data_IF_339154988245
#
_entry.id   IF_339154988245
#
_cell.length_a   1.000
_cell.length_b   1.000
_cell.length_c   1.000
_cell.angle_alpha   90.00
_cell.angle_beta   90.00
_cell.angle_gamma   90.00
#
_symmetry.space_group_name_H-M   'P 1'
#
loop_
_entity.id
_entity.type
_entity.pdbx_description
1 polymer ?
#
# COMPACT_ATOMS: atom_id res chain seq x y z
N UNK A 1 -5.73 -19.66 23.45
CA UNK A 1 -5.46 -19.73 22.33
C UNK A 1 -7.20 -19.71 21.92
N UNK A 2 -7.06 -18.12 20.75
CA UNK A 2 -8.35 -18.26 20.25
C UNK A 2 -8.80 -19.24 19.56
N UNK A 3 -9.91 -19.78 19.88
CA UNK A 3 -10.76 -20.45 19.22
C UNK A 3 -11.17 -20.52 17.72
N UNK A 4 -10.28 -20.79 16.97
CA UNK A 4 -11.13 -20.63 15.18
C UNK A 4 -12.52 -20.96 15.35
N UNK A 5 -13.14 -19.93 15.18
CA UNK A 5 -14.53 -20.16 15.17
C UNK A 5 -15.13 -20.55 12.63
N UNK A 6 -15.39 -21.67 12.87
CA UNK A 6 -15.35 -21.97 11.28
C UNK A 6 -16.70 -20.85 10.76
N UNK A 7 -16.29 -20.37 10.00
CA UNK A 7 -16.84 -19.47 8.98
C UNK A 7 -18.33 -19.85 8.80
N UNK A 8 -19.42 -19.42 9.16
CA UNK A 8 -21.06 -19.65 8.40
C UNK A 8 -20.69 -20.69 7.38
N UNK A 9 -21.76 -21.52 6.88
CA UNK A 9 -21.74 -21.73 5.55
C UNK A 9 -22.75 -21.14 4.58
N UNK A 10 -22.39 -20.37 3.31
CA UNK A 10 -23.16 -19.47 2.23
C UNK A 10 -24.23 -20.02 1.94
N UNK A 11 -25.46 -18.94 1.56
CA UNK A 11 -26.75 -20.17 0.47
C UNK A 11 -25.69 -20.54 -0.71
N UNK A 12 -26.28 -21.95 -0.67
CA UNK A 12 -25.26 -22.54 -2.33
C UNK A 12 -26.16 -21.75 -3.22
N UNK A 13 -24.89 -21.60 -4.05
CA UNK A 13 -24.49 -20.72 -5.34
C UNK A 13 -25.15 -21.69 -6.31
N UNK A 14 -26.15 -20.88 -6.94
CA UNK A 14 -27.24 -21.67 -8.49
C UNK A 14 -26.29 -22.44 -9.49
N UNK A 15 -24.52 -21.63 -9.20
CA UNK A 15 -23.68 -22.10 -10.61
C UNK A 15 -23.18 -23.28 -10.50
N UNK A 16 -23.03 -24.12 -8.97
CA UNK A 16 -22.83 -25.07 -8.30
C UNK A 16 -23.99 -26.06 -8.59
N UNK A 17 -23.52 -27.32 -9.19
CA UNK A 17 -23.90 -28.29 -9.37
C UNK A 17 -24.88 -28.67 -8.24
N UNK A 18 -25.95 -29.53 -8.09
CA UNK A 18 -26.14 -30.82 -6.93
C UNK A 18 -24.95 -31.42 -6.11
N UNK A 19 -24.40 -31.89 -6.75
CA UNK A 19 -23.44 -32.75 -6.86
C UNK A 19 -21.74 -32.23 -5.84
N UNK A 20 -21.67 -31.12 -5.91
CA UNK A 20 -20.37 -30.30 -5.41
C UNK A 20 -20.66 -30.05 -3.84
N UNK A 21 -19.62 -30.27 -3.40
CA UNK A 21 -20.20 -30.12 -1.81
C UNK A 21 -20.18 -28.70 -1.26
N UNK A 22 -21.47 -28.06 -0.80
CA UNK A 22 -21.09 -26.67 -0.23
C UNK A 22 -20.48 -26.78 1.43
N UNK A 23 -18.95 -26.42 0.78
CA UNK A 23 -18.62 -26.39 2.13
C UNK A 23 -18.63 -24.61 2.78
N UNK A 24 -17.96 -24.20 4.15
CA UNK A 24 -18.06 -22.61 4.15
C UNK A 24 -16.68 -21.83 4.25
N UNK A 25 -16.95 -20.64 3.29
CA UNK A 25 -15.86 -20.09 2.76
C UNK A 25 -14.74 -19.37 4.18
N UNK A 26 -14.13 -20.12 3.89
CA UNK A 26 -12.17 -20.06 5.10
C UNK A 26 -11.17 -19.78 4.40
N UNK A 27 -10.99 -18.96 4.46
CA UNK A 27 -9.29 -18.37 4.09
C UNK A 27 -8.33 -19.68 5.11
N UNK A 28 -7.65 -20.68 4.15
CA UNK A 28 -6.61 -21.40 4.57
C UNK A 28 -5.53 -20.51 5.60
N UNK A 29 -5.31 -19.49 5.15
CA UNK A 29 -4.38 -18.68 6.00
C UNK A 29 -5.07 -17.74 7.41
N UNK A 30 -5.91 -18.39 7.60
CA UNK A 30 -6.93 -17.97 9.08
C UNK A 30 -7.03 -19.32 9.89
N UNK A 31 -6.81 -20.70 9.07
CA UNK A 31 -6.36 -22.32 10.22
C UNK A 31 -5.17 -21.87 10.82
N UNK A 32 -5.48 -22.81 12.20
CA UNK A 32 -4.00 -22.86 13.12
C UNK A 32 -2.95 -23.31 12.39
N UNK A 33 -1.53 -22.57 12.15
CA UNK A 33 -0.86 -23.30 11.40
C UNK A 33 0.20 -24.58 12.29
N UNK A 34 -0.47 -24.75 13.32
CA UNK A 34 0.55 -26.13 13.82
C UNK A 34 -0.69 -27.13 13.58
N UNK A 35 -1.60 -26.94 13.19
CA UNK A 35 -2.60 -28.57 13.15
C UNK A 35 -3.70 -28.27 13.08
N UNK A 36 -4.78 -28.77 12.74
CA UNK A 36 -6.11 -29.36 12.85
C UNK A 36 -6.60 -29.57 14.00
N UNK A 37 -7.64 -29.96 14.21
CA UNK A 37 -8.42 -30.83 15.11
C UNK A 37 -8.15 -32.35 15.42
N UNK A 38 -7.51 -32.53 14.22
CA UNK A 38 -6.90 -34.65 14.05
C UNK A 38 -5.98 -34.33 14.00
N UNK A 39 -4.94 -33.47 14.66
CA UNK A 39 -3.49 -33.41 14.29
C UNK A 39 -2.69 -32.51 13.59
N UNK A 40 -1.72 -32.53 13.09
CA UNK A 40 -0.98 -32.17 12.10
C UNK A 40 -1.30 -32.11 10.76
N UNK A 41 -1.58 -31.16 9.65
CA UNK A 41 -1.64 -31.23 8.67
C UNK A 41 -1.17 -32.34 7.78
N UNK A 42 -1.56 -32.84 6.62
CA UNK A 42 -0.95 -33.73 5.95
C UNK A 42 -0.08 -32.95 4.88
N UNK A 43 -0.79 -32.00 4.47
CA UNK A 43 0.11 -30.71 3.68
C UNK A 43 0.40 -29.55 4.63
N UNK A 44 1.34 -29.48 5.29
CA UNK A 44 1.42 -28.37 6.30
C UNK A 44 1.51 -26.44 5.45
N UNK A 45 2.49 -26.79 4.46
CA UNK A 45 2.08 -25.64 3.82
C UNK A 45 0.95 -24.93 3.26
N UNK A 46 -0.35 -25.89 2.76
CA UNK A 46 -1.14 -25.69 2.48
C UNK A 46 -2.46 -25.49 3.50
N UNK A 47 -2.04 -26.19 4.51
CA UNK A 47 -3.24 -26.16 5.99
C UNK A 47 -3.88 -26.86 5.87
N UNK A 48 -3.75 -27.89 4.78
CA UNK A 48 -5.17 -29.13 4.46
C UNK A 48 -4.65 -30.55 4.65
N UNK A 49 -5.78 -31.48 5.23
CA UNK A 49 -5.71 -32.78 5.27
C UNK A 49 -5.99 -33.43 3.58
N UNK A 50 -5.45 -34.59 3.60
CA UNK A 50 -5.96 -35.61 2.40
C UNK A 50 -7.36 -35.98 2.74
N UNK A 51 -8.25 -35.84 1.36
CA UNK A 51 -9.73 -36.01 1.38
C UNK A 51 -10.69 -35.37 1.62
N UNK A 52 -9.95 -34.03 2.51
CA UNK A 52 -10.97 -32.39 2.78
C UNK A 52 -11.46 -32.48 1.74
N UNK A 53 -13.16 -31.74 1.95
CA UNK A 53 -13.82 -31.30 0.79
C UNK A 53 -13.12 -29.98 0.17
N UNK A 54 -13.28 -29.68 -0.93
CA UNK A 54 -12.29 -28.00 -1.80
C UNK A 54 -14.04 -27.13 -2.12
N UNK A 55 -13.48 -25.83 -1.14
CA UNK A 55 -14.61 -24.65 -1.98
C UNK A 55 -14.25 -24.38 -3.17
N UNK A 56 -15.37 -24.38 -3.85
CA UNK A 56 -15.34 -24.06 -4.96
C UNK A 56 -14.38 -22.91 -5.61
N UNK A 57 -14.19 -22.03 -4.81
CA UNK A 57 -13.22 -20.66 -5.56
C UNK A 57 -12.32 -20.97 -4.20
N UNK A 58 -11.57 -22.07 -4.15
CA UNK A 58 -10.20 -22.49 -3.02
C UNK A 58 -8.82 -21.79 -4.19
N UNK A 59 -8.50 -21.73 -5.42
CA UNK A 59 -7.57 -20.68 -5.64
C UNK A 59 -7.71 -19.02 -4.99
N UNK A 60 -9.13 -18.92 -4.65
CA UNK A 60 -8.73 -17.37 -3.77
C UNK A 60 -9.09 -17.57 -2.17
N UNK A 61 -9.06 -18.94 -1.85
CA UNK A 61 -9.14 -18.83 -0.11
C UNK A 61 -7.67 -19.52 0.12
N UNK A 62 -7.18 -19.74 -0.79
CA UNK A 62 -5.75 -20.80 -0.41
C UNK A 62 -4.90 -19.84 0.09
N UNK A 63 -3.82 -20.39 0.48
CA UNK A 63 -2.46 -19.96 1.48
C UNK A 63 -1.65 -19.16 0.16
N UNK A 64 -1.56 -18.93 -1.20
CA UNK A 64 -1.06 -18.65 -1.82
C UNK A 64 -2.06 -17.10 -2.15
N UNK A 65 -3.17 -17.04 -2.08
CA UNK A 65 -4.33 -16.16 -2.16
C UNK A 65 -3.07 -14.65 -1.67
N UNK A 66 -3.73 -13.68 -1.87
CA UNK A 66 -3.29 -12.34 -1.16
C UNK A 66 -3.77 -12.79 0.24
N UNK A 67 -2.99 -12.03 0.87
CA UNK A 67 -3.18 -12.08 2.63
C UNK A 67 -4.32 -11.50 3.17
N UNK A 68 -4.62 -12.24 4.33
CA UNK A 68 -6.37 -11.86 4.86
C UNK A 68 -6.10 -10.67 5.68
N UNK A 69 -7.06 -9.80 5.30
CA UNK A 69 -6.37 -7.76 6.19
C UNK A 69 -6.92 -8.17 7.88
N UNK A 70 -6.11 -7.89 8.36
CA UNK A 70 -6.89 -8.07 9.97
C UNK A 70 -7.70 -6.72 10.04
N UNK A 71 -7.13 -5.89 9.57
CA UNK A 71 -8.00 -4.50 9.63
C UNK A 71 -9.04 -4.30 8.31
N UNK A 72 -10.21 -3.83 8.86
CA UNK A 72 -11.28 -3.79 8.16
C UNK A 72 -11.07 -2.88 7.26
N UNK A 73 -11.16 -3.01 5.54
CA UNK A 73 -10.63 -2.30 4.33
C UNK A 73 -10.59 -0.61 4.47
N UNK A 74 -12.08 -0.19 4.60
CA UNK A 74 -12.52 1.20 5.34
C UNK A 74 -11.99 1.62 6.18
N UNK A 75 -11.58 1.25 7.08
CA UNK A 75 -10.61 1.81 8.84
C UNK A 75 -8.87 1.68 7.96
N UNK A 76 -8.59 0.92 7.25
CA UNK A 76 -7.26 0.65 6.75
C UNK A 76 -7.06 2.04 5.92
N UNK A 77 -8.05 2.49 4.69
CA UNK A 77 -7.99 3.79 3.54
C UNK A 77 -7.92 5.10 4.56
N UNK A 78 -8.99 4.86 5.78
CA UNK A 78 -9.03 5.96 6.31
C UNK A 78 -7.88 6.59 7.23
N UNK A 79 -7.12 5.81 7.91
CA UNK A 79 -5.87 5.64 8.40
C UNK A 79 -5.03 6.31 7.45
N UNK A 80 -4.67 5.47 6.54
CA UNK A 80 -3.74 5.73 5.43
C UNK A 80 -3.71 6.97 4.81
N UNK A 81 -5.18 7.57 4.43
CA UNK A 81 -5.40 8.88 3.58
C UNK A 81 -4.67 10.02 5.05
N UNK A 82 -5.39 9.71 5.98
CA UNK A 82 -4.95 10.74 7.38
C UNK A 82 -3.35 11.26 7.12
N UNK A 83 -2.75 9.73 6.74
CA UNK A 83 -1.55 9.66 7.59
C UNK A 83 -0.50 10.24 6.32
N UNK A 84 -1.37 10.40 5.30
CA UNK A 84 -0.93 10.78 3.60
C UNK A 84 -1.04 12.54 3.69
N UNK A 85 -2.60 12.82 4.39
CA UNK A 85 -2.88 13.92 4.10
C UNK A 85 -1.93 14.79 4.99
N UNK A 86 -1.39 14.47 6.41
CA UNK A 86 -1.06 15.13 7.42
C UNK A 86 0.58 15.21 6.93
N UNK A 87 0.85 14.54 6.03
CA UNK A 87 2.31 14.19 5.89
C UNK A 87 2.93 15.63 4.18
N UNK A 88 1.39 15.60 3.73
CA UNK A 88 2.07 16.29 2.51
C UNK A 88 1.11 17.67 2.67
N UNK A 89 0.57 18.45 4.07
CA UNK A 89 -0.01 19.25 4.69
C UNK A 89 0.79 19.77 5.21
N UNK A 90 1.90 18.81 6.13
CA UNK A 90 3.14 19.36 6.29
C UNK A 90 3.97 19.84 5.74
N UNK A 91 4.27 18.91 4.64
CA UNK A 91 5.42 19.79 3.22
C UNK A 91 4.98 20.93 3.02
N UNK A 92 3.74 21.18 2.51
CA UNK A 92 3.13 22.60 1.86
C UNK A 92 3.15 23.30 2.81
N UNK A 93 3.22 23.38 4.17
CA UNK A 93 3.25 24.25 5.30
C UNK A 93 4.36 25.25 5.70
N UNK A 94 5.27 23.95 5.75
CA UNK A 94 6.55 23.98 6.14
C UNK A 94 7.13 25.76 5.00
N UNK A 95 7.05 25.88 3.97
CA UNK A 95 7.19 27.04 2.91
C UNK A 95 6.74 28.49 3.05
N UNK A 96 5.67 28.09 4.07
CA UNK A 96 4.68 29.65 4.50
C UNK A 96 5.54 30.04 5.47
N UNK A 97 6.55 29.28 6.76
CA UNK A 97 6.53 29.50 7.70
C UNK A 97 8.21 30.14 7.78
N UNK A 98 8.72 28.92 6.66
CA UNK A 98 10.20 28.93 6.94
C UNK A 98 10.91 30.55 6.42
N UNK A 99 11.72 31.33 7.81
CA UNK A 99 12.08 32.07 7.37
C UNK A 99 13.81 32.41 6.13
N UNK A 100 13.56 33.75 5.40
CA UNK A 100 14.47 33.75 4.27
C UNK A 100 15.80 33.54 4.70
N UNK A 101 16.44 32.92 3.37
CA UNK A 101 18.25 32.73 3.85
C UNK A 101 18.85 33.80 4.19
N UNK A 102 19.44 34.06 5.14
CA UNK A 102 20.19 35.29 5.35
C UNK A 102 21.36 35.57 4.89
N UNK A 103 21.46 34.52 3.83
CA UNK A 103 22.90 35.14 2.99
C UNK A 103 22.00 35.12 1.54
N UNK A 104 22.60 36.64 0.98
CA UNK A 104 22.41 36.77 -0.33
C UNK A 104 22.58 35.67 -1.67
N UNK A 105 22.08 35.40 -2.46
CA UNK A 105 22.34 34.55 -3.43
C UNK A 105 23.75 34.83 -4.36
N UNK A 106 24.44 33.69 -4.42
CA UNK A 106 25.42 33.78 -5.01
C UNK A 106 24.99 34.77 -6.09
N UNK A 107 26.41 35.65 -6.79
CA UNK A 107 25.86 36.10 -8.21
C UNK A 107 27.32 35.90 -8.99
N UNK A 108 27.14 36.04 -10.44
CA UNK A 108 28.17 35.61 -11.25
C UNK A 108 28.66 36.63 -12.31
N UNK A 109 29.59 36.69 -12.68
CA UNK A 109 30.20 38.16 -13.61
C UNK A 109 29.90 36.84 -15.12
N UNK A 110 29.87 38.61 -15.92
CA UNK A 110 29.51 38.06 -16.93
C UNK A 110 27.59 38.23 -17.12
N UNK A 111 26.87 38.37 -16.76
CA UNK A 111 24.99 38.51 -16.61
C UNK A 111 24.77 36.83 -16.71
N UNK A 112 25.37 36.62 -15.55
CA UNK A 112 25.35 34.89 -15.09
C UNK A 112 25.85 33.96 -15.77
N UNK A 113 27.11 34.46 -16.43
CA UNK A 113 27.87 33.21 -16.89
C UNK A 113 27.81 32.76 -18.72
N UNK A 114 26.84 33.35 -18.97
CA UNK A 114 25.68 32.83 -20.32
C UNK A 114 26.93 32.39 -21.30
N UNK A 115 27.91 32.90 -21.57
CA UNK A 115 28.98 32.56 -22.64
C UNK A 115 29.36 31.24 -22.33
N UNK A 116 29.77 31.08 -20.95
CA UNK A 116 29.82 29.77 -20.64
C UNK A 116 29.24 28.43 -20.42
N UNK A 117 28.10 28.78 -19.95
CA UNK A 117 26.65 28.08 -20.07
C UNK A 117 25.84 27.31 -20.91
N UNK A 118 26.89 27.43 -22.45
CA UNK A 118 25.83 27.67 -23.82
C UNK A 118 25.54 28.68 -24.48
N UNK A 119 26.04 29.91 -24.33
CA UNK A 119 25.51 30.96 -24.71
C UNK A 119 23.86 31.24 -25.37
N UNK A 120 23.14 30.38 -24.46
CA UNK A 120 21.97 30.58 -24.33
C UNK A 120 21.16 31.51 -23.80
N UNK A 121 20.28 32.46 -23.99
CA UNK A 121 19.64 33.27 -23.19
C UNK A 121 18.96 32.45 -21.85
N UNK A 122 18.50 31.48 -22.29
CA UNK A 122 17.37 30.41 -21.54
C UNK A 122 17.75 29.42 -20.40
N UNK A 123 19.57 29.76 -20.30
CA UNK A 123 20.33 28.95 -19.80
C UNK A 123 20.92 30.04 -18.52
N UNK A 124 20.32 31.30 -18.21
CA UNK A 124 21.17 32.30 -17.63
C UNK A 124 20.81 31.48 -15.93
N UNK A 125 21.65 31.11 -15.55
CA UNK A 125 21.64 30.71 -13.73
C UNK A 125 20.52 31.46 -13.10
N UNK A 126 20.90 32.91 -13.16
CA UNK A 126 19.71 34.17 -12.73
C UNK A 126 19.99 35.27 -13.69
N UNK A 127 18.49 35.75 -14.11
CA UNK A 127 18.52 36.85 -14.68
C UNK A 127 18.51 38.14 -13.06
N UNK A 128 19.92 39.05 -13.57
CA UNK A 128 20.29 40.14 -12.53
C UNK A 128 18.80 41.47 -12.68
N UNK A 129 17.98 41.39 -11.95
CA UNK A 129 17.11 42.74 -12.39
C UNK A 129 17.85 43.94 -11.32
N UNK A 130 18.60 44.52 -12.26
CA UNK A 130 19.18 45.63 -11.95
C UNK A 130 18.21 47.16 -11.62
N UNK A 131 17.80 46.88 -9.89
CA UNK A 131 16.86 47.93 -9.26
C UNK A 131 17.96 48.87 -9.85
N UNK A 132 17.82 50.07 -10.97
CA UNK A 132 17.69 51.01 -11.01
C UNK A 132 16.63 51.64 -10.07
N UNK A 133 17.74 52.13 -8.77
CA UNK A 133 16.70 53.31 -7.99
C UNK A 133 18.09 54.34 -7.89
N UNK A 134 17.83 55.54 -8.18
CA UNK A 134 18.28 56.68 -7.67
C UNK A 134 19.20 56.48 -6.52
#
# INVERSE_FOLDING_TARGET
MASHVPAPVEPRDPQLGPDYPNVPREYAQTRNPLGGESGRWWDMQNRRNFGEPLHAEDEALSVWSPDVPHVPPQRALFHFSIACLCFVAYGVFVPFIQVESPAAPRSYPYDGLVTELGGLEENKARVETVDDEE
#
